data_IF_104608490082
#
_entry.id   IF_104608490082
#
_cell.length_a   1.000
_cell.length_b   1.000
_cell.length_c   1.000
_cell.angle_alpha   90.00
_cell.angle_beta   90.00
_cell.angle_gamma   90.00
#
_symmetry.space_group_name_H-M   'P 1'
#
loop_
_entity.id
_entity.type
_entity.pdbx_description
1 polymer ?
#
# COMPACT_ATOMS: atom_id res chain seq x y z
N UNK A 1 -55.35 36.82 12.27
CA UNK A 1 -54.97 35.67 12.99
C UNK A 1 -54.45 34.82 11.93
N UNK A 2 -54.26 35.24 10.79
CA UNK A 2 -53.78 34.32 9.64
C UNK A 2 -52.11 34.27 9.17
N UNK A 3 -51.37 34.90 9.69
CA UNK A 3 -49.81 34.97 9.76
C UNK A 3 -49.02 34.43 10.79
N UNK A 4 -49.51 33.92 11.84
CA UNK A 4 -48.50 33.27 12.84
C UNK A 4 -48.22 31.69 11.96
N UNK A 5 -48.95 30.53 11.06
CA UNK A 5 -49.03 29.74 10.81
C UNK A 5 -47.99 29.22 9.69
N UNK A 6 -47.63 30.36 9.29
CA UNK A 6 -46.71 30.30 7.87
C UNK A 6 -45.15 30.17 8.48
N UNK A 7 -45.20 30.69 9.37
CA UNK A 7 -43.20 31.05 10.03
C UNK A 7 -43.13 29.60 10.43
N UNK A 8 -44.35 28.59 11.44
CA UNK A 8 -43.84 27.61 11.94
C UNK A 8 -43.91 26.06 11.02
N UNK A 9 -44.00 25.87 9.62
CA UNK A 9 -44.20 24.81 8.83
C UNK A 9 -42.87 25.67 8.27
N UNK A 10 -42.08 26.75 7.47
CA UNK A 10 -40.39 26.76 7.34
C UNK A 10 -39.31 26.38 8.25
N UNK A 11 -39.44 25.74 9.40
CA UNK A 11 -38.84 26.00 10.73
C UNK A 11 -38.69 24.05 10.65
N UNK A 12 -39.45 23.10 10.10
CA UNK A 12 -40.13 21.76 10.10
C UNK A 12 -39.05 21.30 8.61
N UNK A 13 -39.17 21.87 7.72
CA UNK A 13 -38.15 21.40 6.21
C UNK A 13 -37.34 21.84 6.58
N UNK A 14 -36.02 22.22 7.92
CA UNK A 14 -34.86 22.35 7.44
C UNK A 14 -34.13 21.14 8.38
N UNK A 15 -34.26 20.34 8.26
CA UNK A 15 -33.57 18.78 9.15
C UNK A 15 -33.84 17.48 8.09
N UNK A 16 -33.21 18.01 6.88
CA UNK A 16 -32.63 17.27 6.22
C UNK A 16 -31.44 16.80 6.71
N UNK A 17 -31.57 15.79 7.20
CA UNK A 17 -29.69 14.92 7.64
C UNK A 17 -28.56 14.73 6.53
N UNK A 18 -27.90 15.80 6.92
CA UNK A 18 -26.95 15.61 6.08
C UNK A 18 -26.60 14.51 6.21
N UNK A 19 -26.85 13.17 5.46
CA UNK A 19 -25.84 12.17 5.54
C UNK A 19 -24.21 12.32 4.86
N UNK A 20 -23.98 12.47 6.25
CA UNK A 20 -22.19 12.45 6.18
C UNK A 20 -21.73 11.44 4.79
N UNK A 21 -21.48 11.05 3.68
CA UNK A 21 -21.33 10.16 2.99
C UNK A 21 -20.13 9.58 3.36
N UNK A 22 -20.52 8.87 3.82
CA UNK A 22 -19.16 7.27 4.22
C UNK A 22 -18.12 7.23 3.21
N UNK A 23 -17.18 8.12 3.55
CA UNK A 23 -15.85 8.68 3.09
C UNK A 23 -15.41 7.31 2.74
N UNK A 24 -15.05 5.94 1.96
CA UNK A 24 -14.15 4.78 2.42
C UNK A 24 -13.12 5.46 2.75
N UNK A 25 -12.76 5.13 4.00
CA UNK A 25 -11.69 5.55 4.73
C UNK A 25 -10.44 4.81 4.17
N UNK A 26 -9.00 5.24 3.44
CA UNK A 26 -8.32 4.78 3.46
C UNK A 26 -8.11 3.24 4.65
N UNK A 27 -7.88 2.51 4.72
CA UNK A 27 -7.64 1.34 5.05
C UNK A 27 -6.33 1.45 6.55
N UNK A 28 -5.59 2.74 6.44
CA UNK A 28 -4.42 2.57 6.84
C UNK A 28 -4.89 2.98 8.81
N UNK A 29 -6.25 3.50 8.60
CA UNK A 29 -6.10 4.45 10.28
C UNK A 29 -6.67 2.99 10.81
N UNK A 30 -7.17 2.24 10.20
CA UNK A 30 -7.67 1.09 10.91
C UNK A 30 -6.60 -0.06 11.39
N UNK A 31 -5.95 0.32 10.50
CA UNK A 31 -4.03 -0.67 10.47
C UNK A 31 -3.49 -0.47 11.30
N UNK A 32 -3.61 0.65 11.68
CA UNK A 32 -2.40 1.61 12.61
C UNK A 32 -2.84 1.52 13.79
N UNK A 33 -4.25 1.33 14.07
CA UNK A 33 -4.83 0.85 15.26
C UNK A 33 -5.08 -0.46 15.66
N UNK A 34 -5.05 -1.72 14.68
CA UNK A 34 -4.74 -2.64 14.80
C UNK A 34 -3.31 -3.67 15.11
N UNK A 35 -2.42 -2.59 14.41
CA UNK A 35 -0.81 -2.56 15.34
C UNK A 35 -0.55 -1.99 16.25
N UNK A 36 -1.03 -1.09 16.93
CA UNK A 36 -0.86 -0.62 17.89
C UNK A 36 -1.49 -1.28 19.20
N UNK A 37 -2.81 -1.90 19.20
CA UNK A 37 -3.53 -2.76 19.85
C UNK A 37 -2.39 -4.20 19.78
N UNK A 38 -1.82 -4.75 18.81
CA UNK A 38 -1.55 -5.82 19.20
C UNK A 38 0.36 -5.84 19.48
N UNK A 39 0.77 -4.29 19.36
CA UNK A 39 2.26 -4.56 19.50
C UNK A 39 2.47 -3.08 20.02
N UNK A 40 1.91 -2.53 21.25
CA UNK A 40 2.42 -0.99 21.42
C UNK A 40 4.18 -0.70 21.51
N UNK A 41 3.98 0.41 21.20
CA UNK A 41 5.30 0.58 21.41
C UNK A 41 6.21 1.00 19.49
N UNK A 42 4.98 -0.05 18.97
CA UNK A 42 5.85 -0.37 17.24
C UNK A 42 6.19 0.96 16.36
N UNK A 43 4.96 2.30 16.59
CA UNK A 43 4.86 3.02 15.90
C UNK A 43 6.20 3.72 16.02
N UNK A 44 6.62 3.86 17.77
CA UNK A 44 7.47 4.52 18.15
C UNK A 44 9.29 3.89 17.71
N UNK A 45 9.13 2.47 17.61
CA UNK A 45 10.20 1.98 17.36
C UNK A 45 10.02 2.12 15.62
N UNK A 46 9.24 2.18 14.50
CA UNK A 46 9.26 2.60 13.18
C UNK A 46 9.95 3.81 13.14
N UNK A 47 9.35 5.03 13.69
CA UNK A 47 9.67 6.33 13.66
C UNK A 47 11.38 6.55 14.00
N UNK A 48 11.54 5.60 15.14
CA UNK A 48 13.04 5.39 15.44
C UNK A 48 13.97 4.73 14.38
N UNK A 49 13.57 4.15 13.61
CA UNK A 49 13.95 3.43 12.53
C UNK A 49 14.41 4.26 11.65
N UNK A 50 13.04 4.84 10.92
CA UNK A 50 12.95 6.01 10.13
C UNK A 50 13.94 7.36 10.21
N UNK A 51 14.49 7.23 11.30
CA UNK A 51 15.41 8.50 12.05
C UNK A 51 16.31 9.04 10.64
N UNK A 52 16.08 10.34 9.86
CA UNK A 52 16.96 10.97 9.05
C UNK A 52 18.36 10.41 9.26
N UNK A 53 18.67 9.71 7.73
CA UNK A 53 20.37 9.10 7.47
C UNK A 53 20.48 7.76 7.73
N UNK A 54 19.50 6.85 8.75
CA UNK A 54 19.34 5.88 8.90
C UNK A 54 19.50 4.70 7.73
N UNK A 55 18.54 5.22 7.00
CA UNK A 55 18.73 4.38 5.90
C UNK A 55 19.18 4.50 4.82
N UNK A 56 19.64 6.04 4.52
CA UNK A 56 20.85 6.02 3.50
C UNK A 56 22.01 5.38 3.86
N UNK A 57 22.72 5.02 5.13
CA UNK A 57 23.82 4.26 5.55
C UNK A 57 23.58 2.88 5.13
N UNK A 58 22.06 2.63 5.45
CA UNK A 58 22.24 0.88 5.19
C UNK A 58 21.82 0.62 4.07
N UNK A 59 21.48 1.26 3.01
CA UNK A 59 21.38 1.41 1.93
C UNK A 59 22.82 1.17 1.07
N UNK A 60 23.42 1.96 1.48
CA UNK A 60 25.06 2.35 0.75
C UNK A 60 25.66 1.30 1.44
N UNK A 61 25.26 0.53 2.51
CA UNK A 61 26.39 -0.59 3.11
C UNK A 61 25.98 -1.68 2.26
N UNK A 62 24.72 -1.88 1.79
CA UNK A 62 24.07 -3.19 1.15
C UNK A 62 24.31 -3.31 -0.29
N UNK A 63 25.21 -1.95 -0.81
CA UNK A 63 25.27 -1.77 -2.39
C UNK A 63 23.71 -1.34 -3.26
N UNK A 64 22.77 -0.95 -2.60
CA UNK A 64 21.42 -0.56 -3.24
C UNK A 64 21.71 0.67 -3.81
N UNK A 65 22.54 1.06 -3.75
CA UNK A 65 23.06 2.55 -4.61
C UNK A 65 24.01 2.14 -5.89
N UNK A 66 23.28 2.83 -6.89
CA UNK A 66 24.20 2.62 -7.98
C UNK A 66 23.44 4.31 -8.64
N UNK A 67 24.95 4.88 -9.27
CA UNK A 67 24.37 6.04 -10.11
C UNK A 67 23.81 6.98 -9.34
N UNK A 68 23.47 7.01 -7.90
CA UNK A 68 22.74 7.62 -6.99
C UNK A 68 21.24 7.14 -7.21
N UNK A 69 20.89 6.21 -7.40
CA UNK A 69 19.67 5.85 -8.14
C UNK A 69 19.80 4.68 -6.34
N UNK A 70 18.59 4.73 -5.52
CA UNK A 70 18.36 3.42 -4.72
C UNK A 70 17.41 2.17 -5.47
N UNK A 71 17.88 1.46 -5.51
CA UNK A 71 17.20 0.18 -6.04
C UNK A 71 16.77 -0.50 -4.86
N UNK A 72 14.95 -0.54 -5.42
CA UNK A 72 14.02 -1.55 -3.47
C UNK A 72 13.66 -2.91 -4.73
N UNK A 73 14.57 -3.74 -3.62
CA UNK A 73 13.76 -5.23 -4.16
C UNK A 73 12.45 -5.04 -3.66
N UNK A 74 11.34 -5.80 -4.69
CA UNK A 74 10.31 -6.28 -4.62
C UNK A 74 10.06 -7.59 -4.26
N UNK A 75 9.41 -8.34 -3.43
CA UNK A 75 8.76 -9.57 -3.27
C UNK A 75 7.06 -9.07 -3.14
N UNK A 76 6.44 -9.69 -4.32
CA UNK A 76 5.33 -10.03 -4.44
C UNK A 76 4.68 -11.21 -3.92
N UNK A 77 3.75 -11.15 -3.34
CA UNK A 77 2.78 -12.22 -2.39
C UNK A 77 1.48 -12.64 -2.70
N UNK A 78 1.22 -12.89 -3.83
CA UNK A 78 -0.47 -12.84 -4.72
C UNK A 78 -1.31 -14.09 -3.29
N UNK A 79 -2.46 -13.44 -2.58
CA UNK A 79 -2.91 -14.66 -1.58
C UNK A 79 -4.45 -14.99 -2.70
N UNK A 80 -4.78 -16.01 -2.54
CA UNK A 80 -5.56 -15.95 -3.59
C UNK A 80 -6.32 -17.50 -3.61
N UNK A 81 -7.99 -17.46 -4.13
CA UNK A 81 -8.72 -18.47 -4.00
C UNK A 81 -7.46 -20.00 -4.52
N UNK A 82 -7.89 -21.21 -3.83
CA UNK A 82 -7.20 -22.30 -4.43
C UNK A 82 -7.92 -22.47 -6.14
N UNK A 83 -8.99 -22.44 -6.15
CA UNK A 83 -9.66 -22.49 -7.64
C UNK A 83 -9.22 -21.60 -8.84
N UNK A 84 -8.51 -20.64 -8.30
CA UNK A 84 -8.37 -19.66 -9.28
C UNK A 84 -6.79 -20.04 -10.13
N UNK A 85 -6.78 -20.15 -11.12
CA UNK A 85 -5.84 -20.57 -11.99
C UNK A 85 -4.64 -19.09 -12.30
N UNK A 86 -3.09 -19.16 -12.84
CA UNK A 86 -2.28 -18.15 -12.75
C UNK A 86 -3.03 -17.33 -13.97
N UNK A 87 -2.93 -16.10 -13.46
CA UNK A 87 -4.00 -15.51 -14.43
C UNK A 87 -5.39 -14.68 -14.29
N UNK A 88 -6.18 -16.23 -13.14
CA UNK A 88 -7.55 -15.58 -13.39
C UNK A 88 -8.08 -15.24 -11.79
N UNK A 89 -8.67 -14.01 -11.93
CA UNK A 89 -9.35 -13.64 -10.73
C UNK A 89 -8.78 -13.09 -9.59
N UNK A 90 -8.44 -13.81 -8.43
CA UNK A 90 -7.74 -13.05 -7.65
C UNK A 90 -6.25 -13.27 -7.92
N UNK A 91 -5.94 -14.72 -8.42
CA UNK A 91 -4.57 -15.13 -8.97
C UNK A 91 -4.04 -14.40 -10.57
N UNK A 92 -3.22 -13.11 -9.78
CA UNK A 92 -2.98 -12.30 -11.11
C UNK A 92 -1.70 -13.08 -12.00
N UNK A 93 -1.51 -12.91 -13.13
CA UNK A 93 -0.11 -12.98 -13.91
C UNK A 93 0.92 -12.26 -13.29
N UNK A 94 1.83 -12.83 -13.60
CA UNK A 94 3.12 -12.10 -13.68
C UNK A 94 3.51 -10.81 -14.75
N UNK A 95 2.89 -11.02 -16.07
CA UNK A 95 2.72 -9.90 -16.54
C UNK A 95 1.92 -8.41 -16.59
N UNK A 96 0.71 -8.76 -15.39
CA UNK A 96 0.11 -7.73 -14.28
C UNK A 96 0.68 -7.46 -13.57
N UNK A 97 1.85 -8.02 -12.88
CA UNK A 97 2.45 -7.28 -11.52
C UNK A 97 3.57 -6.50 -12.33
N UNK A 98 4.08 -6.76 -13.07
CA UNK A 98 5.14 -5.78 -13.75
C UNK A 98 5.13 -5.21 -14.60
N UNK A 99 3.56 -5.03 -15.43
CA UNK A 99 2.98 -3.95 -15.30
C UNK A 99 2.34 -2.81 -14.29
N UNK A 100 2.26 -3.06 -13.33
CA UNK A 100 2.18 -2.29 -12.03
C UNK A 100 3.27 -1.67 -11.40
N UNK A 101 4.78 -2.53 -11.47
CA UNK A 101 5.58 -1.99 -11.02
C UNK A 101 6.39 -1.14 -12.16
N UNK A 102 5.73 -1.06 -13.51
CA UNK A 102 6.47 -0.57 -14.21
C UNK A 102 5.95 0.97 -14.27
N UNK A 103 4.62 0.94 -13.67
CA UNK A 103 3.78 2.69 -13.17
C UNK A 103 4.50 3.34 -12.35
N UNK A 104 4.35 2.56 -11.12
CA UNK A 104 5.34 3.18 -10.33
C UNK A 104 6.59 3.37 -9.77
N UNK A 105 7.58 2.85 -10.98
CA UNK A 105 9.01 3.59 -11.29
C UNK A 105 8.65 5.11 -12.37
N UNK A 106 7.42 4.76 -13.31
CA UNK A 106 7.26 5.74 -13.72
C UNK A 106 6.56 7.26 -12.70
N UNK A 107 5.67 6.85 -11.85
CA UNK A 107 5.20 7.55 -10.67
C UNK A 107 6.47 8.16 -9.94
N UNK A 108 7.16 7.10 -9.45
CA UNK A 108 8.61 7.65 -8.47
C UNK A 108 9.44 8.74 -8.89
N UNK A 109 9.62 8.43 -10.27
CA UNK A 109 10.37 9.09 -11.37
C UNK A 109 10.14 10.56 -11.76
N UNK A 110 8.67 10.59 -11.93
CA UNK A 110 7.68 11.59 -12.80
C UNK A 110 7.43 11.57 -13.66
N UNK A 111 7.48 10.60 -14.61
CA UNK A 111 7.41 10.57 -15.82
C UNK A 111 6.10 9.96 -16.59
N UNK A 112 4.93 9.76 -15.91
CA UNK A 112 3.84 9.31 -15.86
C UNK A 112 3.12 10.63 -16.84
N UNK A 113 2.34 10.36 -17.71
CA UNK A 113 1.59 11.34 -18.21
C UNK A 113 0.88 12.61 -17.44
N UNK A 114 0.27 12.37 -16.30
CA UNK A 114 -0.27 13.36 -15.34
C UNK A 114 0.07 14.37 -14.47
N UNK A 115 1.72 13.95 -14.59
CA UNK A 115 2.61 14.83 -14.06
C UNK A 115 2.36 16.32 -14.51
N UNK A 116 1.86 16.95 -15.42
CA UNK A 116 1.37 18.06 -16.30
C UNK A 116 0.31 18.54 -15.60
N UNK A 117 -0.63 17.92 -14.25
CA UNK A 117 -1.81 17.96 -13.65
C UNK A 117 -1.12 18.74 -12.60
N UNK A 118 0.16 18.47 -12.19
CA UNK A 118 0.53 19.08 -10.64
C UNK A 118 0.62 20.53 -11.12
N UNK A 119 0.18 21.27 -9.96
CA UNK A 119 0.48 22.69 -9.65
C UNK A 119 1.93 22.82 -9.38
N UNK A 120 1.99 24.19 -10.46
CA UNK A 120 3.55 24.84 -9.94
C UNK A 120 3.84 25.03 -8.92
N UNK A 121 3.08 25.14 -7.70
CA UNK A 121 3.52 25.56 -6.19
C UNK A 121 4.07 24.60 -5.67
N UNK A 122 4.11 23.27 -6.16
CA UNK A 122 4.34 21.74 -5.66
C UNK A 122 5.80 22.11 -6.38
N UNK A 123 6.79 21.52 -5.42
CA UNK A 123 8.09 21.17 -6.52
C UNK A 123 8.13 20.02 -6.91
N UNK A 124 8.50 19.81 -7.78
CA UNK A 124 8.94 18.49 -8.50
C UNK A 124 10.52 18.00 -8.40
N UNK A 125 10.04 17.01 -7.46
CA UNK A 125 11.00 16.16 -6.83
C UNK A 125 11.15 14.96 -7.79
N UNK A 126 12.56 14.28 -8.28
CA UNK A 126 12.53 12.91 -8.56
C UNK A 126 13.76 12.42 -7.50
N UNK A 127 12.77 11.41 -6.48
CA UNK A 127 13.60 10.65 -5.17
C UNK A 127 14.77 9.93 -6.06
N UNK A 128 14.99 9.65 -7.46
CA UNK A 128 15.92 8.81 -7.46
C UNK A 128 15.87 7.43 -6.58
N UNK A 129 14.48 7.08 -6.83
CA UNK A 129 13.86 5.43 -6.38
C UNK A 129 13.56 4.35 -7.41
N UNK A 130 14.10 3.43 -7.41
CA UNK A 130 13.55 2.48 -8.51
C UNK A 130 13.10 0.81 -8.11
N UNK A 131 12.15 0.43 -8.11
CA UNK A 131 11.81 -0.53 -7.83
C UNK A 131 12.04 -1.86 -8.49
N UNK A 132 12.41 -2.78 -8.10
CA UNK A 132 12.59 -3.92 -9.28
C UNK A 132 12.36 -5.58 -8.25
N UNK A 133 11.59 -6.43 -9.27
CA UNK A 133 11.40 -7.61 -8.80
C UNK A 133 12.76 -7.97 -8.16
N UNK A 134 12.74 -8.87 -6.93
CA UNK A 134 13.67 -9.62 -6.32
C UNK A 134 13.89 -11.00 -7.00
N UNK A 135 15.09 -10.61 -6.88
CA UNK A 135 15.84 -11.83 -8.43
C UNK A 135 16.67 -13.27 -7.24
N UNK A 136 16.60 -12.87 -6.01
CA UNK A 136 17.08 -13.78 -4.64
C UNK A 136 16.37 -13.75 -3.80
N UNK A 137 16.36 -14.58 -2.99
CA UNK A 137 14.93 -15.30 -2.01
C UNK A 137 16.25 -14.88 -0.66
N UNK A 138 15.34 -15.15 0.41
CA UNK A 138 16.39 -14.70 1.84
C UNK A 138 17.05 -16.23 2.34
N UNK A 139 17.01 -17.07 1.45
CA UNK A 139 18.33 -18.18 1.69
C UNK A 139 19.09 -17.86 0.17
N UNK A 140 19.04 -16.88 -0.28
CA UNK A 140 20.37 -17.20 -1.53
C UNK A 140 19.94 -17.61 -3.16
N UNK A 141 18.44 -18.16 -2.81
CA UNK A 141 18.47 -18.99 -4.08
C UNK A 141 17.85 -18.27 -5.30
N UNK A 142 17.85 -18.00 -6.65
CA UNK A 142 17.08 -17.12 -7.64
C UNK A 142 15.81 -17.85 -7.42
N UNK A 143 15.02 -16.42 -7.75
CA UNK A 143 13.44 -16.51 -7.57
C UNK A 143 13.19 -15.14 -8.65
N UNK A 144 12.10 -15.24 -8.68
CA UNK A 144 11.19 -14.29 -9.94
C UNK A 144 10.47 -12.67 -8.91
N UNK A 145 10.88 -13.19 -7.71
CA UNK A 145 10.42 -12.65 -6.54
C UNK A 145 8.49 -12.64 -6.13
N UNK A 146 7.76 -13.45 -6.86
CA UNK A 146 6.83 -13.86 -6.63
C UNK A 146 6.34 -14.95 -5.78
N UNK A 147 5.70 -15.10 -5.09
CA UNK A 147 5.04 -16.22 -3.99
C UNK A 147 3.43 -16.15 -4.29
N UNK A 148 2.97 -16.70 -4.10
CA UNK A 148 1.26 -17.60 -4.60
C UNK A 148 1.22 -18.42 -3.27
N UNK A 149 -0.13 -17.73 -2.98
CA UNK A 149 -0.48 -18.17 -1.48
C UNK A 149 -2.11 -18.78 -1.68
N UNK A 150 -2.37 -20.23 -1.51
CA UNK A 150 -3.21 -20.39 -1.87
C UNK A 150 -4.15 -20.65 -0.25
N UNK A 151 -5.48 -19.33 -0.34
CA UNK A 151 -6.07 -19.41 1.00
C UNK A 151 -7.43 -19.20 0.28
N UNK A 152 -8.73 -19.95 1.25
CA UNK A 152 -9.95 -19.75 1.66
C UNK A 152 -10.38 -18.43 2.28
N UNK A 153 -9.37 -18.29 3.33
CA UNK A 153 -9.47 -17.15 3.99
C UNK A 153 -10.22 -15.88 3.88
N UNK A 154 -10.77 -15.33 4.50
CA UNK A 154 -10.58 -13.70 4.50
C UNK A 154 -9.27 -13.19 4.44
N UNK A 155 -8.81 -12.27 3.66
CA UNK A 155 -7.41 -11.61 3.62
C UNK A 155 -7.17 -11.02 5.12
N UNK A 156 -8.55 -9.96 5.45
CA UNK A 156 -8.69 -8.99 6.33
C UNK A 156 -9.09 -9.27 7.88
N UNK A 157 -8.90 -10.85 8.01
CA UNK A 157 -9.24 -11.51 9.07
C UNK A 157 -7.87 -12.20 9.80
N UNK A 158 -7.25 -12.84 8.66
CA UNK A 158 -6.14 -13.76 8.46
C UNK A 158 -4.95 -12.73 8.50
N UNK A 159 -5.05 -11.27 8.03
CA UNK A 159 -3.78 -10.44 7.60
C UNK A 159 -2.31 -11.10 8.85
N UNK A 160 -2.41 -10.76 9.52
CA UNK A 160 -1.14 -11.07 10.28
C UNK A 160 -0.30 -12.30 10.61
N UNK A 161 -1.57 -13.43 9.92
CA UNK A 161 -0.89 -14.58 10.11
C UNK A 161 -0.37 -14.92 8.61
N UNK A 162 -0.68 -14.50 7.90
CA UNK A 162 -0.40 -14.69 6.13
C UNK A 162 0.21 -13.89 6.51
N UNK A 163 0.95 -12.61 6.55
CA UNK A 163 2.20 -11.51 6.79
C UNK A 163 3.44 -12.43 7.46
N UNK A 164 2.98 -13.20 8.23
CA UNK A 164 3.68 -13.67 9.43
C UNK A 164 4.57 -14.80 8.79
N UNK A 165 3.68 -15.62 7.99
CA UNK A 165 3.64 -16.71 7.36
C UNK A 165 4.63 -16.24 5.83
N UNK A 166 4.35 -15.68 4.98
CA UNK A 166 4.83 -14.99 3.73
C UNK A 166 5.90 -14.05 3.71
N UNK A 167 5.77 -13.06 4.52
CA UNK A 167 6.72 -12.20 4.89
C UNK A 167 8.15 -12.53 4.49
N UNK A 168 8.73 -11.83 3.31
CA UNK A 168 10.22 -11.95 3.77
C UNK A 168 10.94 -10.31 4.92
N UNK A 169 12.34 -11.10 5.14
CA UNK A 169 12.55 -9.55 6.01
C UNK A 169 12.76 -8.32 5.49
N UNK A 170 11.79 -7.60 6.17
CA UNK A 170 11.41 -6.21 5.67
C UNK A 170 12.53 -5.27 5.55
N UNK A 171 13.79 -5.32 5.91
CA UNK A 171 15.05 -4.99 5.84
C UNK A 171 16.09 -4.94 4.47
N UNK A 172 15.32 -6.05 3.67
CA UNK A 172 16.25 -6.57 2.36
C UNK A 172 15.18 -6.11 1.59
N UNK A 173 13.54 -6.42 2.07
CA UNK A 173 12.99 -6.18 0.48
C UNK A 173 11.85 -5.67 1.04
N UNK A 174 10.97 -5.12 -0.09
CA UNK A 174 9.46 -4.52 0.12
C UNK A 174 8.50 -5.50 -0.41
N UNK A 175 7.73 -6.54 0.64
CA UNK A 175 6.81 -6.90 0.51
C UNK A 175 5.42 -6.06 0.19
N UNK A 176 4.68 -6.55 -0.78
CA UNK A 176 3.69 -6.39 -1.63
C UNK A 176 2.63 -7.98 -1.73
N UNK A 177 1.47 -7.62 -0.96
CA UNK A 177 0.82 -8.57 -0.49
C UNK A 177 -0.69 -8.04 -1.69
N UNK A 178 -0.70 -8.76 -2.38
CA UNK A 178 -1.68 -8.41 -3.39
C UNK A 178 -3.14 -9.47 -3.04
N UNK A 179 -4.43 -9.31 -2.88
CA UNK A 179 -5.63 -9.97 -1.91
C UNK A 179 -6.52 -9.48 -2.40
N UNK A 180 -7.93 -10.20 -2.09
CA UNK A 180 -9.35 -9.41 -2.23
C UNK A 180 -9.79 -8.89 -0.53
N UNK A 181 -10.15 -7.91 -1.06
CA UNK A 181 -9.60 -6.87 0.56
C UNK A 181 -11.45 -6.13 0.56
N UNK A 182 -11.61 -5.69 1.23
CA UNK A 182 -12.69 -5.07 1.33
C UNK A 182 -12.53 -3.88 1.01
N UNK A 183 -11.47 -2.59 1.07
CA UNK A 183 -11.27 -1.59 1.33
C UNK A 183 -10.14 -1.13 -0.09
N UNK A 184 -9.96 -0.30 0.16
CA UNK A 184 -9.13 0.18 -1.15
C UNK A 184 -7.61 -0.28 -1.37
N UNK A 185 -7.04 -0.28 -0.02
CA UNK A 185 -5.44 -1.08 0.00
C UNK A 185 -4.90 -0.03 0.98
N UNK A 186 -3.85 -0.53 1.78
CA UNK A 186 -3.15 0.19 2.94
C UNK A 186 -1.89 -0.15 2.57
N UNK A 187 -0.88 0.68 3.57
CA UNK A 187 0.65 0.25 3.40
C UNK A 187 1.20 0.23 5.08
#
# INVERSE_FOLDING_TARGET
MKHKIILVLFCLYGAISAHAQHHHRCGEERQMQKMQDLQPGLIEDINRTLAPGMAEKRFAQRGLLSNNTLYIPVHVIIVHKPNHGVGQSSNLSKARILSQLAVLNKDFSRTNADTILTPPVFSAGNPSIQFCMATIDPDGNPTDGITRYPSTANFDDEEFAIKGETGWPRTDYLNIWVAEIEDLGYA
#
